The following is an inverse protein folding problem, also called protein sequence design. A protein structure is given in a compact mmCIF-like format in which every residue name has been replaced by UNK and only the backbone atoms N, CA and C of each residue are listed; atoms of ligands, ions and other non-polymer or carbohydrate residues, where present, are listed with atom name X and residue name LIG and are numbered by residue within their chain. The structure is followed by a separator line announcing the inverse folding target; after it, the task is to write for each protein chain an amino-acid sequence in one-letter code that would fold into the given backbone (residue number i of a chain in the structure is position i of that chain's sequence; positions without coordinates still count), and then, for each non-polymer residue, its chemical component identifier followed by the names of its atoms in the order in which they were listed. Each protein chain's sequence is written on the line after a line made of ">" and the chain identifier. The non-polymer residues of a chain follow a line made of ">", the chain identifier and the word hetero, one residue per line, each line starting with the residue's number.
data_IF_967763158462
#
_entry.id   IF_967763158462
#
_cell.length_a   1.000
_cell.length_b   1.000
_cell.length_c   1.000
_cell.angle_alpha   90.00
_cell.angle_beta   90.00
_cell.angle_gamma   90.00
#
_symmetry.space_group_name_H-M   'P 1'
#
loop_
_entity.id
_entity.type
_entity.pdbx_description
1 polymer ?
#
# COMPACT_ATOMS: atom_id res chain seq x y z
N UNK A 1 -13.10 4.67 5.98
CA UNK A 1 -12.64 3.49 6.93
C UNK A 1 -12.54 3.73 8.48
N UNK A 2 -11.40 4.92 8.62
CA UNK A 2 -11.50 5.41 9.78
C UNK A 2 -12.66 5.72 11.00
N UNK A 3 -13.42 6.08 10.39
CA UNK A 3 -14.73 6.31 11.23
C UNK A 3 -15.48 5.01 11.30
N UNK A 4 -15.13 4.38 10.42
CA UNK A 4 -16.11 3.03 10.47
C UNK A 4 -15.12 1.90 11.58
N UNK A 5 -13.87 2.05 11.46
CA UNK A 5 -13.06 1.33 12.63
C UNK A 5 -13.17 2.01 14.00
N UNK A 6 -13.55 3.46 13.92
CA UNK A 6 -13.82 3.86 15.01
C UNK A 6 -14.93 3.26 15.76
N UNK A 7 -15.91 3.44 15.19
CA UNK A 7 -17.15 3.09 15.33
C UNK A 7 -16.94 0.96 16.06
N UNK A 8 -16.30 0.47 15.09
CA UNK A 8 -16.27 -0.92 15.75
C UNK A 8 -15.29 -1.25 16.49
N UNK A 9 -13.91 -0.87 16.68
CA UNK A 9 -13.50 -0.56 18.44
C UNK A 9 -14.41 0.00 19.18
N UNK A 10 -15.16 0.67 19.30
CA UNK A 10 -15.99 0.90 20.46
C UNK A 10 -17.02 -0.35 21.01
N UNK A 11 -17.16 -0.93 19.98
CA UNK A 11 -18.01 -2.47 20.70
C UNK A 11 -17.45 -3.00 21.52
N UNK A 12 -16.23 -3.43 21.25
CA UNK A 12 -15.14 -4.09 21.75
C UNK A 12 -14.58 -3.04 23.23
N UNK A 13 -14.91 -1.86 23.79
CA UNK A 13 -14.34 -1.42 24.50
C UNK A 13 -13.13 -0.47 24.34
N UNK A 14 -12.80 -0.50 23.25
CA UNK A 14 -11.51 0.11 22.68
C UNK A 14 -11.91 2.01 22.00
N UNK A 15 -11.39 2.79 22.94
CA UNK A 15 -11.55 4.73 22.22
C UNK A 15 -10.78 4.77 21.63
N UNK A 16 -11.05 5.19 20.36
CA UNK A 16 -10.34 5.50 19.14
C UNK A 16 -10.31 7.12 18.81
N UNK A 17 -9.36 7.74 18.55
CA UNK A 17 -9.40 9.35 18.71
C UNK A 17 -8.74 9.82 16.97
N UNK A 18 -9.78 10.12 16.37
CA UNK A 18 -9.24 10.40 14.70
C UNK A 18 -8.57 11.60 14.89
N UNK A 19 -7.60 11.43 14.15
CA UNK A 19 -7.15 12.77 13.43
C UNK A 19 -6.91 12.88 11.99
N UNK A 20 -6.81 13.67 11.39
CA UNK A 20 -7.27 14.11 10.02
C UNK A 20 -6.36 15.03 10.07
N UNK A 21 -5.17 14.32 8.93
CA UNK A 21 -3.90 15.61 8.18
C UNK A 21 -3.89 15.97 7.37
N UNK A 22 -3.00 16.26 6.91
CA UNK A 22 -2.69 16.76 5.53
C UNK A 22 -2.06 15.52 5.39
N UNK A 23 -1.78 15.01 3.78
CA UNK A 23 -1.33 14.11 2.56
C UNK A 23 -0.05 14.25 2.84
N UNK A 24 0.98 15.75 2.71
CA UNK A 24 1.94 16.30 2.66
C UNK A 24 2.50 15.45 4.03
N UNK A 25 2.05 15.87 5.24
CA UNK A 25 2.43 15.72 6.96
C UNK A 25 2.62 13.92 7.15
N UNK A 26 1.68 13.16 6.50
CA UNK A 26 1.16 11.51 7.03
C UNK A 26 3.06 11.08 6.95
N UNK A 27 3.54 11.32 6.01
CA UNK A 27 5.11 10.81 5.97
C UNK A 27 5.70 10.84 7.64
N UNK A 28 5.79 12.17 7.41
CA UNK A 28 6.61 12.66 8.83
C UNK A 28 6.20 12.26 9.87
N UNK A 29 4.53 11.86 10.10
CA UNK A 29 4.20 11.64 10.98
C UNK A 29 4.55 10.36 11.66
N UNK A 30 4.77 9.16 10.40
CA UNK A 30 4.72 8.08 10.23
C UNK A 30 6.33 7.41 10.58
N UNK A 31 6.86 8.12 10.12
CA UNK A 31 8.22 8.36 10.53
C UNK A 31 9.34 8.26 11.77
N UNK A 32 8.18 9.07 12.74
CA UNK A 32 8.06 9.36 13.82
C UNK A 32 7.86 8.59 14.84
N UNK A 33 6.82 8.00 14.58
CA UNK A 33 6.18 7.12 15.19
C UNK A 33 5.07 7.74 15.98
N UNK A 34 4.64 8.74 15.66
CA UNK A 34 3.83 9.53 16.30
C UNK A 34 2.18 9.50 16.53
N UNK A 35 1.72 8.01 16.16
CA UNK A 35 0.95 7.50 16.13
C UNK A 35 0.61 5.51 16.44
N UNK A 36 -0.35 5.54 16.60
CA UNK A 36 -1.15 4.14 17.62
C UNK A 36 -1.18 3.61 16.24
N UNK A 37 -2.80 3.84 15.07
CA UNK A 37 -2.63 3.34 14.05
C UNK A 37 -2.66 4.64 13.09
N UNK A 38 -2.72 4.29 11.50
CA UNK A 38 -1.98 5.18 10.49
C UNK A 38 -3.03 4.33 9.64
N UNK A 39 -3.56 4.97 8.42
CA UNK A 39 -4.36 4.62 7.68
C UNK A 39 -3.86 5.71 6.92
N UNK A 40 -3.38 4.85 5.25
CA UNK A 40 -3.35 5.38 3.92
C UNK A 40 -3.24 4.80 2.83
N UNK A 41 -2.87 5.38 1.83
CA UNK A 41 -2.86 4.35 0.44
C UNK A 41 -2.07 4.52 -0.30
N UNK A 42 -1.39 3.13 -0.48
CA UNK A 42 -0.20 2.63 -0.87
C UNK A 42 0.07 2.51 -1.79
N UNK A 43 0.63 2.52 -2.94
CA UNK A 43 0.93 1.53 -4.16
C UNK A 43 1.64 0.22 -4.05
N UNK A 44 1.21 -0.93 -3.84
CA UNK A 44 2.06 -2.08 -3.60
C UNK A 44 2.58 -2.50 -4.65
N UNK A 45 2.18 -2.25 -5.88
CA UNK A 45 2.95 -3.18 -7.28
C UNK A 45 3.95 -1.69 -8.23
N UNK A 46 4.79 -0.96 -6.94
CA UNK A 46 5.17 -0.11 -8.22
C UNK A 46 6.14 -1.60 -9.06
N UNK A 47 6.52 -0.91 -10.31
CA UNK A 47 7.21 -1.58 -11.36
C UNK A 47 6.71 -2.54 -11.63
N UNK A 48 5.52 -3.06 -10.97
CA UNK A 48 4.80 -4.43 -11.56
C UNK A 48 5.09 -5.45 -10.26
N UNK A 49 5.89 -5.19 -9.22
CA UNK A 49 6.14 -6.61 -8.49
C UNK A 49 6.23 -5.65 -7.14
N UNK A 50 5.70 -6.56 -5.98
CA UNK A 50 5.29 -6.07 -4.77
C UNK A 50 6.93 -5.53 -3.58
N UNK A 51 8.13 -6.06 -4.53
CA UNK A 51 9.34 -6.13 -3.71
C UNK A 51 9.65 -4.83 -3.05
N UNK A 52 9.32 -3.41 -4.38
CA UNK A 52 10.10 -2.52 -3.53
C UNK A 52 8.98 -1.95 -2.38
N UNK A 53 7.32 -1.97 -2.15
CA UNK A 53 6.00 -2.14 -0.94
C UNK A 53 7.02 -2.82 -0.06
N UNK A 54 7.13 -4.26 0.07
CA UNK A 54 7.73 -5.14 0.70
C UNK A 54 8.70 -4.88 2.07
N UNK A 55 9.85 -4.37 0.72
CA UNK A 55 11.31 -4.15 1.45
C UNK A 55 11.24 -2.68 2.06
N UNK A 56 10.51 -1.56 1.22
CA UNK A 56 10.59 -0.09 1.95
C UNK A 56 9.79 0.03 3.40
N UNK A 57 8.55 -1.00 2.98
CA UNK A 57 7.42 -0.58 4.39
C UNK A 57 7.61 -1.42 5.21
N UNK A 58 8.09 -2.69 5.38
CA UNK A 58 7.96 -3.81 5.89
C UNK A 58 9.25 -4.22 6.54
N UNK A 59 10.28 -3.89 5.89
CA UNK A 59 11.57 -4.75 6.31
C UNK A 59 12.33 -3.97 7.74
N UNK A 60 12.36 -4.50 8.76
CA UNK A 60 13.65 -3.96 9.50
C UNK A 60 14.42 -2.74 9.30
N UNK A 61 14.46 -1.88 10.10
CA UNK A 61 15.43 -0.72 9.63
C UNK A 61 15.09 0.08 8.55
N UNK A 62 14.16 0.02 7.54
CA UNK A 62 14.06 0.66 6.40
C UNK A 62 13.46 2.43 6.71
N UNK A 63 13.55 3.00 5.90
CA UNK A 63 13.21 4.32 6.33
C UNK A 63 11.49 4.38 5.99
N UNK A 64 10.92 4.32 5.61
CA UNK A 64 9.46 4.06 5.26
C UNK A 64 8.85 3.25 6.39
N UNK A 65 9.37 2.40 6.61
CA UNK A 65 8.87 1.37 7.97
C UNK A 65 8.32 2.07 9.46
N UNK A 66 7.62 2.96 9.18
CA UNK A 66 7.02 3.98 10.18
C UNK A 66 6.23 2.89 11.43
N UNK A 67 5.87 1.77 10.94
CA UNK A 67 5.02 1.12 11.91
C UNK A 67 6.17 0.61 12.81
N UNK A 68 7.53 0.14 13.06
CA UNK A 68 8.65 0.08 13.20
C UNK A 68 8.28 -1.57 13.16
N UNK A 69 7.74 -2.16 12.50
CA UNK A 69 7.59 -3.40 12.31
C UNK A 69 8.54 -4.32 12.06
N UNK A 70 9.35 -5.59 12.71
CA UNK A 70 10.38 -6.55 12.73
C UNK A 70 10.15 -7.47 13.08
N UNK A 71 10.36 -8.46 12.06
CA UNK A 71 10.60 -9.69 11.81
C UNK A 71 11.83 -10.52 11.25
N UNK A 72 12.85 -11.41 11.64
CA UNK A 72 13.98 -11.78 11.37
C UNK A 72 13.11 -12.64 9.75
N UNK A 73 12.39 -13.33 10.34
CA UNK A 73 11.67 -14.29 9.05
C UNK A 73 11.61 -13.75 7.70
N UNK A 74 10.27 -12.51 8.40
CA UNK A 74 10.44 -11.33 6.80
C UNK A 74 11.60 -11.32 6.04
N UNK A 75 12.50 -10.24 7.44
CA UNK A 75 13.91 -9.77 6.64
C UNK A 75 14.62 -10.82 6.34
N UNK A 76 14.88 -12.18 6.22
CA UNK A 76 15.21 -13.33 5.41
C UNK A 76 14.86 -13.93 4.39
N UNK A 77 13.32 -13.42 4.04
CA UNK A 77 12.72 -14.04 2.89
C UNK A 77 12.92 -12.54 1.67
N UNK A 78 12.89 -11.51 2.70
CA UNK A 78 12.89 -9.88 2.00
C UNK A 78 14.66 -10.32 1.07
N UNK A 79 15.30 -10.76 1.91
CA UNK A 79 16.52 -10.96 1.00
C UNK A 79 17.10 -11.68 0.15
N UNK A 80 16.36 -13.21 0.27
CA UNK A 80 16.48 -14.06 -0.87
C UNK A 80 15.58 -13.29 -1.82
N UNK A 81 13.96 -12.64 -1.71
CA UNK A 81 13.69 -12.06 -2.90
C UNK A 81 14.11 -11.30 -3.79
N UNK A 82 14.92 -10.30 -3.49
CA UNK A 82 15.91 -9.55 -3.73
C UNK A 82 16.56 -10.16 -5.04
N UNK A 83 17.65 -11.44 -4.41
CA UNK A 83 17.83 -12.27 -5.32
C UNK A 83 17.52 -13.33 -6.40
N UNK A 84 16.44 -13.30 -6.13
CA UNK A 84 15.13 -14.66 -6.99
C UNK A 84 15.10 -13.98 -8.17
N UNK A 85 15.13 -14.74 -9.56
CA UNK A 85 14.37 -13.97 -10.28
C UNK A 85 13.54 -14.99 -11.18
N UNK A 86 13.36 -16.36 -10.73
CA UNK A 86 12.65 -16.86 -11.57
C UNK A 86 10.99 -16.69 -10.58
N UNK A 87 9.92 -16.28 -11.58
CA UNK A 87 8.56 -15.68 -11.25
C UNK A 87 7.72 -16.46 -10.39
N UNK A 88 8.05 -18.31 -10.55
CA UNK A 88 7.28 -19.02 -9.53
C UNK A 88 7.92 -19.16 -8.30
N UNK A 89 9.44 -18.86 -8.39
CA UNK A 89 10.11 -19.44 -6.63
C UNK A 89 9.68 -17.71 -5.89
N UNK A 90 9.50 -16.42 -6.79
CA UNK A 90 9.37 -15.05 -6.56
C UNK A 90 8.05 -15.36 -5.89
N UNK A 91 6.92 -15.90 -6.81
CA UNK A 91 5.26 -15.59 -6.05
C UNK A 91 5.37 -16.77 -4.76
N UNK A 92 5.62 -17.66 -4.60
CA UNK A 92 6.19 -18.46 -2.85
C UNK A 92 6.58 -17.29 -2.26
N UNK A 93 7.77 -17.09 -2.52
CA UNK A 93 7.90 -16.53 -1.34
C UNK A 93 7.42 -14.98 -1.13
N UNK A 94 6.94 -14.24 -1.98
CA UNK A 94 5.83 -12.87 -1.85
C UNK A 94 4.60 -13.67 -0.82
N UNK A 95 4.08 -14.69 -0.88
CA UNK A 95 2.53 -15.53 -0.38
C UNK A 95 3.32 -15.66 0.87
N UNK A 96 4.77 -16.11 0.90
CA UNK A 96 4.82 -16.58 2.76
C UNK A 96 5.25 -15.36 3.14
N UNK A 97 5.68 -14.15 2.63
CA UNK A 97 5.90 -13.18 3.28
C UNK A 97 4.55 -12.10 4.08
N UNK A 98 3.24 -12.14 2.75
CA UNK A 98 1.95 -11.72 2.91
C UNK A 98 1.84 -12.54 3.98
N UNK A 99 1.71 -13.49 4.23
CA UNK A 99 1.28 -14.56 5.48
C UNK A 99 1.72 -14.32 6.50
N UNK A 100 3.25 -13.81 6.74
CA UNK A 100 3.47 -13.40 7.42
C UNK A 100 2.85 -12.01 8.37
N UNK A 101 2.67 -10.69 7.29
CA UNK A 101 2.41 -9.52 8.11
C UNK A 101 1.16 -9.72 8.16
N UNK A 102 0.22 -10.57 7.53
CA UNK A 102 -1.31 -10.81 8.66
C UNK A 102 -0.85 -11.53 9.56
N UNK A 103 -0.62 -13.07 9.54
CA UNK A 103 -0.27 -13.13 11.29
C UNK A 103 -0.03 -12.46 11.99
N UNK A 104 1.24 -11.42 11.92
CA UNK A 104 2.12 -10.58 12.74
C UNK A 104 0.90 -9.28 13.06
N UNK A 105 -0.21 -9.50 12.52
CA UNK A 105 -1.23 -7.63 11.97
C UNK A 105 -0.16 -6.89 11.78
N UNK A 106 0.92 -6.78 11.20
CA UNK A 106 1.63 -5.67 11.06
C UNK A 106 1.12 -4.51 10.29
N UNK A 107 -0.22 -4.79 9.14
CA UNK A 107 -0.73 -4.30 8.52
C UNK A 107 -2.38 -5.47 8.22
N UNK A 108 -3.35 -4.05 8.30
CA UNK A 108 -4.53 -4.19 7.57
C UNK A 108 -5.19 -3.93 6.29
N UNK A 109 -5.42 -4.77 5.28
CA UNK A 109 -5.77 -4.20 4.00
C UNK A 109 -6.91 -3.82 4.13
N UNK A 110 -8.25 -2.69 4.03
CA UNK A 110 -9.20 -2.59 3.74
C UNK A 110 -9.80 -2.64 2.55
N UNK A 111 -8.78 -2.72 1.50
CA UNK A 111 -9.23 -2.92 0.56
C UNK A 111 -8.81 -2.26 -1.10
N UNK A 112 -8.88 -2.58 -2.02
CA UNK A 112 -8.09 -2.08 -3.17
C UNK A 112 -9.60 -0.36 -3.81
N UNK A 113 -9.10 0.88 -3.81
CA UNK A 113 -10.20 1.54 -4.37
C UNK A 113 -10.38 1.40 -5.73
N UNK A 114 -11.41 1.49 -6.15
CA UNK A 114 -12.09 1.65 -7.79
C UNK A 114 -11.76 3.08 -8.38
N UNK A 115 -10.71 3.13 -8.92
CA UNK A 115 -10.44 4.18 -9.64
C UNK A 115 -11.65 4.30 -11.00
N UNK A 116 -11.88 5.87 -10.99
CA UNK A 116 -12.70 6.18 -12.31
C UNK A 116 -12.58 7.28 -12.87
N UNK A 117 -12.26 6.64 -14.48
CA UNK A 117 -12.15 8.12 -14.63
C UNK A 117 -13.20 8.96 -15.67
N UNK A 118 -13.23 9.74 -15.66
CA UNK A 118 -14.60 11.00 -16.28
C UNK A 118 -14.03 11.73 -17.39
N UNK A 119 -14.45 11.84 -18.60
CA UNK A 119 -13.61 12.32 -19.61
C UNK A 119 -15.12 13.09 -20.43
N UNK A 120 -15.01 13.94 -21.11
CA UNK A 120 -15.59 14.94 -22.31
C UNK A 120 -15.94 14.31 -23.49
N UNK A 121 -17.18 14.28 -23.85
CA UNK A 121 -17.55 13.46 -25.35
C UNK A 121 -16.56 13.51 -26.31
N UNK A 122 -16.19 15.00 -26.25
CA UNK A 122 -15.19 15.46 -27.35
C UNK A 122 -13.76 14.66 -27.14
N UNK A 123 -13.64 13.79 -26.32
CA UNK A 123 -12.11 13.15 -25.85
C UNK A 123 -12.54 11.54 -26.27
N UNK A 124 -11.84 11.09 -27.28
CA UNK A 124 -11.78 9.53 -27.77
C UNK A 124 -10.48 8.91 -27.19
N UNK A 125 -10.64 7.60 -26.78
CA UNK A 125 -9.46 6.61 -26.89
C UNK A 125 -9.04 6.77 -25.50
N UNK A 126 -9.69 7.38 -23.94
CA UNK A 126 -9.31 7.74 -22.74
C UNK A 126 -9.60 6.00 -22.30
N UNK A 127 -8.50 5.64 -21.99
CA UNK A 127 -8.60 4.43 -21.28
C UNK A 127 -8.73 4.45 -19.09
N UNK A 128 -8.73 3.89 -18.58
CA UNK A 128 -8.63 3.76 -16.98
C UNK A 128 -7.19 2.52 -17.48
N UNK A 129 -6.15 2.45 -17.07
CA UNK A 129 -5.31 1.61 -16.77
C UNK A 129 -4.89 1.32 -15.79
N UNK A 130 -4.42 0.13 -15.25
CA UNK A 130 -4.49 -0.82 -14.05
C UNK A 130 -3.50 0.33 -12.66
N UNK A 131 -2.85 1.03 -13.49
CA UNK A 131 -2.04 1.85 -12.55
C UNK A 131 -1.96 3.48 -13.09
N UNK A 132 -1.72 3.95 -11.60
CA UNK A 132 -1.97 5.40 -12.05
C UNK A 132 -0.96 6.36 -12.80
N UNK A 133 -0.01 5.92 -12.82
CA UNK A 133 0.97 6.53 -13.72
C UNK A 133 1.00 7.13 -14.92
N UNK A 134 -0.36 6.62 -16.12
CA UNK A 134 -0.22 6.50 -17.12
C UNK A 134 -1.80 6.77 -17.23
N UNK A 135 -2.07 8.55 -16.90
CA UNK A 135 -3.54 8.82 -17.06
C UNK A 135 -3.56 9.27 -18.81
N UNK A 136 -2.45 10.00 -19.11
CA UNK A 136 -2.81 10.24 -20.73
C UNK A 136 -1.77 9.62 -21.47
N UNK A 137 -2.09 8.96 -22.27
CA UNK A 137 -1.28 7.91 -23.85
C UNK A 137 -1.45 8.80 -24.50
N UNK A 138 -0.33 8.55 -25.67
CA UNK A 138 -0.12 9.18 -26.85
C UNK A 138 -1.80 8.62 -27.63
N UNK A 139 -2.49 8.08 -27.19
CA UNK A 139 -3.64 6.97 -28.54
C UNK A 139 -5.22 8.09 -27.88
N UNK A 140 -5.00 9.05 -26.67
CA UNK A 140 -5.87 9.86 -26.51
C UNK A 140 -5.76 11.03 -27.77
N UNK A 141 -7.26 11.40 -28.56
CA UNK A 141 -6.90 12.17 -29.05
C UNK A 141 -8.91 12.58 -29.28
N UNK A 142 -8.68 13.89 -30.01
CA UNK A 142 -10.14 14.57 -30.00
C UNK A 142 -11.09 13.28 -30.97
N UNK A 143 -12.39 13.80 -30.84
CA UNK A 143 -13.54 12.79 -31.02
C UNK A 143 -14.28 13.29 -32.27
N UNK A 144 -13.58 14.41 -32.30
CA UNK A 144 -14.60 15.04 -33.76
C UNK A 144 -13.33 14.81 -34.76
#
# INVERSE_FOLDING_TARGET
>A
YAEATQADAKKVGIKVNLKNVDYNVIDGIARKGEFDLVISNVLTLQAGDPEVFMNGYLKTGQEQNGSGYSNPKFDALSDKLGVEFDPAKRRELIIEMQKLILDDAASLVFGYPQTNMVSNKSIANAEILPCDYYWLTKDIKSAN
#
